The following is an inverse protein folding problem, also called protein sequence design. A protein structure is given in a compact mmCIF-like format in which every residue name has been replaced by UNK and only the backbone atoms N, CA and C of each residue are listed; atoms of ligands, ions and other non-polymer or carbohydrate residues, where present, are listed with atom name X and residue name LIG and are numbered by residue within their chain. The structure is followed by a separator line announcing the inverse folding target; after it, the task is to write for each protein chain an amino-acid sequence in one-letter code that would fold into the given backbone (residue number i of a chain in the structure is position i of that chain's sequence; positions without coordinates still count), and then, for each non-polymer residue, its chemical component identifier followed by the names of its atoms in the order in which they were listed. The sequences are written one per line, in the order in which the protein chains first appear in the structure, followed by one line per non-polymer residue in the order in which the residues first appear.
data_IF_711550354688
#
_entry.id   IF_711550354688
#
_cell.length_a   1.000
_cell.length_b   1.000
_cell.length_c   1.000
_cell.angle_alpha   90.00
_cell.angle_beta   90.00
_cell.angle_gamma   90.00
#
_symmetry.space_group_name_H-M   'P 1'
#
loop_
_entity.id
_entity.type
_entity.pdbx_description
1 polymer ?
#
# COMPACT_ATOMS: atom_id res chain seq x y z
N UNK A 1 38.32 -30.84 -48.64
CA UNK A 1 39.82 -30.79 -49.68
C UNK A 1 39.98 -29.39 -48.49
N UNK A 2 40.20 -29.09 -47.45
CA UNK A 2 41.68 -29.65 -47.06
C UNK A 2 42.46 -28.67 -47.37
N UNK A 3 42.99 -27.92 -46.55
CA UNK A 3 43.67 -28.47 -45.01
C UNK A 3 44.94 -26.96 -44.96
N UNK A 4 44.66 -26.48 -43.42
CA UNK A 4 45.79 -26.16 -42.78
C UNK A 4 47.08 -24.90 -42.77
N UNK A 5 46.75 -24.14 -42.59
CA UNK A 5 48.43 -23.55 -41.69
C UNK A 5 48.19 -22.74 -40.88
N UNK A 6 49.42 -22.89 -39.67
CA UNK A 6 49.21 -22.59 -38.38
C UNK A 6 50.31 -21.74 -38.05
N UNK A 7 50.45 -20.83 -37.25
CA UNK A 7 51.56 -20.04 -36.40
C UNK A 7 52.36 -19.04 -36.91
N UNK A 8 52.95 -18.39 -36.00
CA UNK A 8 53.76 -18.30 -34.62
C UNK A 8 53.52 -17.22 -33.51
N UNK A 9 53.62 -17.51 -32.53
CA UNK A 9 53.95 -16.81 -31.22
C UNK A 9 55.35 -16.07 -31.08
N UNK A 10 55.08 -14.99 -30.54
CA UNK A 10 56.17 -14.25 -29.16
C UNK A 10 55.64 -13.21 -28.22
N UNK A 11 56.24 -13.66 -27.11
CA UNK A 11 57.11 -13.11 -26.11
C UNK A 11 55.99 -11.83 -25.82
N UNK A 12 55.77 -11.87 -24.38
CA UNK A 12 56.34 -11.73 -23.14
C UNK A 12 57.05 -10.40 -22.23
N UNK A 13 56.29 -9.36 -22.26
CA UNK A 13 56.94 -8.49 -20.75
C UNK A 13 56.10 -8.43 -20.03
N UNK A 14 56.24 -8.36 -18.63
CA UNK A 14 55.34 -7.78 -17.06
C UNK A 14 56.10 -6.70 -17.19
N UNK A 15 54.98 -5.56 -17.08
CA UNK A 15 55.99 -4.37 -16.01
C UNK A 15 54.69 -3.82 -15.13
N UNK A 16 54.34 -4.14 -14.11
CA UNK A 16 53.80 -3.79 -12.55
C UNK A 16 54.40 -2.31 -12.51
N UNK A 17 54.16 -1.15 -12.83
CA UNK A 17 54.28 0.35 -12.55
C UNK A 17 53.05 0.63 -11.30
N UNK A 18 53.34 0.56 -9.86
CA UNK A 18 52.30 1.09 -9.54
C UNK A 18 52.57 2.72 -9.03
N UNK A 19 52.28 3.51 -9.63
CA UNK A 19 52.53 4.64 -9.57
C UNK A 19 51.03 5.69 -9.13
N UNK A 20 50.74 5.89 -7.61
CA UNK A 20 49.70 6.61 -7.82
C UNK A 20 50.04 7.53 -7.45
N UNK A 21 49.01 8.75 -7.74
CA UNK A 21 49.48 10.05 -8.14
C UNK A 21 48.14 10.45 -7.71
N UNK A 22 47.93 11.06 -6.11
CA UNK A 22 46.73 12.13 -5.70
C UNK A 22 47.21 13.66 -5.99
N UNK A 23 46.72 14.10 -7.17
CA UNK A 23 46.40 15.66 -6.84
C UNK A 23 45.67 15.96 -7.41
N UNK A 24 44.84 16.86 -6.28
CA UNK A 24 43.57 17.46 -6.40
C UNK A 24 43.62 18.97 -6.78
N UNK A 25 43.36 19.27 -7.67
CA UNK A 25 42.86 20.94 -7.87
C UNK A 25 42.84 20.67 -9.25
N UNK A 26 41.46 22.20 -9.87
CA UNK A 26 40.56 23.36 -8.91
C UNK A 26 40.02 23.19 -10.48
N UNK A 27 38.42 23.63 -10.41
CA UNK A 27 37.63 23.85 -11.97
C UNK A 27 38.39 25.15 -12.43
N UNK A 28 37.65 24.82 -13.75
CA UNK A 28 37.96 26.06 -14.59
C UNK A 28 36.59 25.67 -15.84
N UNK A 29 35.81 27.02 -16.32
CA UNK A 29 34.69 26.73 -16.80
C UNK A 29 34.42 26.65 -17.98
N UNK A 30 33.50 25.64 -18.28
CA UNK A 30 32.83 26.18 -19.70
C UNK A 30 33.72 26.27 -20.91
N UNK A 31 33.61 24.76 -21.62
CA UNK A 31 32.35 24.98 -22.70
C UNK A 31 32.79 23.69 -23.95
N UNK A 32 31.56 23.25 -24.24
CA UNK A 32 31.92 22.52 -25.36
C UNK A 32 31.54 21.15 -25.32
N UNK A 33 30.64 20.70 -25.71
CA UNK A 33 29.61 19.26 -26.16
C UNK A 33 30.07 18.27 -25.62
N UNK A 34 28.70 17.33 -24.73
CA UNK A 34 28.28 16.26 -24.32
C UNK A 34 26.50 16.08 -24.80
N UNK A 35 26.86 15.27 -26.02
CA UNK A 35 25.06 14.75 -26.46
C UNK A 35 24.50 13.98 -25.20
N UNK A 36 23.04 13.62 -25.13
CA UNK A 36 22.55 12.66 -24.54
C UNK A 36 22.35 12.36 -23.46
N UNK A 37 22.17 13.43 -22.22
CA UNK A 37 21.35 13.07 -20.94
C UNK A 37 20.65 13.38 -20.96
N UNK A 38 19.04 13.11 -21.52
CA UNK A 38 17.11 13.63 -21.34
C UNK A 38 17.95 13.61 -19.94
N UNK A 39 17.98 14.25 -19.08
CA UNK A 39 17.86 14.33 -17.34
C UNK A 39 15.79 14.97 -17.78
N UNK A 40 15.28 13.05 -18.08
CA UNK A 40 14.05 12.55 -17.62
C UNK A 40 14.43 12.63 -15.99
N UNK A 41 14.28 13.75 -15.36
CA UNK A 41 13.93 13.52 -13.76
C UNK A 41 12.23 12.59 -14.43
N UNK A 42 12.49 11.26 -13.95
CA UNK A 42 11.30 10.34 -13.68
C UNK A 42 11.21 11.75 -12.32
N UNK A 43 10.07 12.72 -12.48
CA UNK A 43 8.81 12.76 -11.76
C UNK A 43 8.42 10.96 -11.16
N UNK A 44 8.82 10.15 -10.87
CA UNK A 44 8.23 9.34 -10.16
C UNK A 44 7.05 10.44 -9.59
N UNK A 45 6.03 9.81 -10.18
CA UNK A 45 4.32 10.31 -10.24
C UNK A 45 4.70 9.65 -8.99
N UNK A 46 4.66 10.18 -7.25
CA UNK A 46 4.35 9.16 -6.42
C UNK A 46 2.91 8.73 -6.38
N UNK A 47 3.13 7.50 -6.86
CA UNK A 47 1.81 6.69 -6.91
C UNK A 47 1.00 7.18 -6.00
N UNK A 48 -0.08 7.25 -6.35
CA UNK A 48 -1.29 7.80 -5.71
C UNK A 48 -2.34 7.10 -5.51
N UNK A 49 -2.11 6.06 -4.71
CA UNK A 49 -2.74 4.48 -3.97
C UNK A 49 -4.23 5.90 -3.94
N UNK A 50 -4.61 6.66 -3.16
CA UNK A 50 -5.67 6.95 -2.61
C UNK A 50 -6.28 7.18 -3.93
N UNK A 51 -6.16 7.61 -4.96
CA UNK A 51 -6.80 8.67 -6.54
C UNK A 51 -6.99 7.22 -7.60
N UNK A 52 -5.60 6.14 -6.84
CA UNK A 52 -5.90 4.69 -7.95
C UNK A 52 -7.42 3.91 -7.39
N UNK A 53 -7.34 3.51 -6.22
CA UNK A 53 -8.13 2.94 -5.08
C UNK A 53 -9.69 3.62 -5.79
N UNK A 54 -10.68 2.55 -5.80
CA UNK A 54 -12.05 3.20 -5.92
C UNK A 54 -12.68 2.20 -4.77
N UNK A 55 -13.52 2.99 -3.99
CA UNK A 55 -14.41 2.38 -2.67
C UNK A 55 -15.39 2.04 -3.44
N UNK A 56 -16.18 1.06 -3.28
CA UNK A 56 -17.57 1.38 -4.13
C UNK A 56 -18.38 0.36 -3.15
N UNK A 57 -20.09 0.61 -2.74
CA UNK A 57 -20.69 0.39 -1.81
C UNK A 57 -20.80 0.05 -0.62
N UNK A 58 -19.93 1.18 -0.25
CA UNK A 58 -19.28 1.60 1.33
C UNK A 58 -20.52 1.72 2.24
N UNK A 59 -20.49 0.93 2.95
CA UNK A 59 -21.22 1.14 4.03
C UNK A 59 -21.24 0.91 5.62
N UNK A 60 -21.79 1.61 6.59
CA UNK A 60 -21.34 0.65 7.92
C UNK A 60 -22.85 0.55 8.46
N UNK A 61 -22.21 -0.89 9.62
CA UNK A 61 -23.69 -1.19 10.73
C UNK A 61 -23.87 -0.10 11.13
N UNK A 62 -25.46 -0.14 11.03
CA UNK A 62 -26.27 0.69 11.78
C UNK A 62 -26.16 -0.40 13.86
N UNK A 63 -26.01 0.31 14.39
CA UNK A 63 -25.61 0.27 15.87
C UNK A 63 -25.91 1.07 17.04
N UNK A 64 -26.59 1.11 17.71
CA UNK A 64 -26.44 1.47 19.75
C UNK A 64 -25.56 1.45 20.36
N UNK A 65 -24.83 0.10 19.89
CA UNK A 65 -23.97 -0.52 20.70
C UNK A 65 -22.62 0.68 20.58
N UNK A 66 -21.41 0.73 20.99
CA UNK A 66 -20.22 1.28 21.23
C UNK A 66 -19.16 1.07 20.20
N UNK A 67 -19.74 0.16 19.79
CA UNK A 67 -18.32 -0.61 18.44
C UNK A 67 -19.38 -0.72 16.99
N UNK A 68 -19.03 -0.63 15.92
CA UNK A 68 -19.48 -0.83 14.86
C UNK A 68 -18.08 -1.65 13.05
N UNK A 69 -18.81 -2.30 11.92
CA UNK A 69 -17.91 -2.76 11.52
C UNK A 69 -18.55 -1.75 10.16
N UNK A 70 -17.82 -1.46 9.27
CA UNK A 70 -17.86 -0.76 7.52
C UNK A 70 -17.17 -1.80 7.36
N UNK A 71 -17.95 -1.66 6.11
CA UNK A 71 -17.71 -2.68 4.61
C UNK A 71 -18.03 -1.82 3.50
N UNK A 72 -17.35 -2.66 2.17
CA UNK A 72 -17.99 -2.24 0.88
C UNK A 72 -16.78 -2.85 -0.35
N UNK A 73 -16.25 -2.66 -1.52
CA UNK A 73 -15.35 -3.14 -1.92
C UNK A 73 -14.05 -1.62 -2.03
N UNK A 74 -13.02 -2.65 -2.15
CA UNK A 74 -11.69 -1.72 -2.58
C UNK A 74 -11.38 -2.07 -3.86
N UNK A 75 -11.09 -1.03 -4.82
CA UNK A 75 -11.14 -1.39 -5.96
C UNK A 75 -9.67 -1.19 -6.76
N UNK A 76 -8.77 -1.42 -7.04
CA UNK A 76 -7.36 -0.59 -7.69
C UNK A 76 -7.09 -0.71 -8.56
N UNK A 77 -7.41 0.65 -9.08
CA UNK A 77 -7.45 0.85 -11.18
C UNK A 77 -5.68 1.04 -11.33
N UNK A 78 -5.16 1.10 -10.54
CA UNK A 78 -3.54 1.15 -11.05
C UNK A 78 -2.95 -0.41 -11.78
N UNK A 79 -1.52 -0.12 -11.98
CA UNK A 79 -0.91 -1.00 -12.60
C UNK A 79 0.26 -1.39 -11.79
N UNK A 80 -0.27 -1.23 -10.20
CA UNK A 80 0.82 -1.63 -8.90
C UNK A 80 0.06 -1.89 -8.18
N UNK A 81 0.64 -2.83 -6.82
CA UNK A 81 -0.60 -2.97 -5.47
C UNK A 81 -0.19 -1.89 -4.81
N UNK A 82 -1.72 -2.19 -4.15
CA UNK A 82 -2.36 -0.68 -3.23
C UNK A 82 -2.51 -1.09 -1.99
N UNK A 83 -1.69 -0.56 -0.79
CA UNK A 83 -2.09 -1.35 0.80
C UNK A 83 -2.63 0.06 1.68
N UNK A 84 -4.14 -0.47 2.13
CA UNK A 84 -4.54 0.62 2.86
C UNK A 84 -4.31 -0.15 4.16
N UNK A 85 -3.78 0.79 5.14
CA UNK A 85 -2.61 0.61 6.45
C UNK A 85 -3.45 1.51 7.24
N UNK A 86 -4.57 2.36 6.92
CA UNK A 86 -4.99 2.65 8.65
C UNK A 86 -6.36 3.73 7.74
N UNK A 87 -7.04 3.35 8.64
CA UNK A 87 -8.63 4.43 8.42
C UNK A 87 -8.76 5.12 10.40
N UNK A 88 -9.62 6.17 9.81
CA UNK A 88 -9.21 7.28 10.89
C UNK A 88 -11.14 7.69 10.46
N UNK A 89 -12.02 8.04 11.84
CA UNK A 89 -13.31 8.85 11.69
C UNK A 89 -13.42 9.65 12.45
N UNK A 90 -14.26 10.72 12.34
CA UNK A 90 -14.44 11.51 13.44
C UNK A 90 -15.81 11.04 14.54
N UNK A 91 -16.62 10.18 14.10
CA UNK A 91 -17.45 9.13 14.56
C UNK A 91 -17.03 8.54 15.49
N UNK A 92 -15.59 8.46 15.96
CA UNK A 92 -15.22 7.11 16.73
C UNK A 92 -14.05 7.46 17.42
N UNK A 93 -13.56 7.04 18.24
CA UNK A 93 -12.67 7.16 19.20
C UNK A 93 -11.16 6.75 18.95
N UNK A 94 -11.65 5.32 18.32
CA UNK A 94 -10.26 4.27 17.47
C UNK A 94 -10.67 3.81 15.97
N UNK A 95 -10.03 3.71 15.32
CA UNK A 95 -10.64 2.72 14.61
C UNK A 95 -9.18 2.10 13.83
N UNK A 96 -9.69 1.01 13.39
CA UNK A 96 -8.71 -0.18 12.84
C UNK A 96 -9.24 -1.04 11.92
N UNK A 97 -7.79 -1.45 11.01
CA UNK A 97 -8.12 -3.07 10.36
C UNK A 97 -8.52 -3.90 10.43
N UNK A 98 -9.62 -5.08 10.58
CA UNK A 98 -9.67 -6.41 11.34
C UNK A 98 -9.50 -7.58 10.47
N UNK A 99 -9.67 -8.46 10.79
CA UNK A 99 -9.32 -9.99 9.81
C UNK A 99 -10.07 -11.13 10.52
N UNK A 100 -10.17 -11.82 10.08
CA UNK A 100 -10.96 -12.87 10.82
C UNK A 100 -9.58 -13.68 10.91
N UNK A 101 -9.13 -14.40 12.32
CA UNK A 101 -7.91 -15.09 12.35
C UNK A 101 -8.56 -16.56 13.68
N UNK A 102 -7.94 -17.41 12.92
CA UNK A 102 -8.63 -18.85 13.84
C UNK A 102 -8.25 -20.25 13.21
N UNK A 103 -8.11 -21.15 13.94
CA UNK A 103 -8.45 -22.22 12.82
C UNK A 103 -9.27 -23.45 13.30
N UNK A 104 -9.84 -23.97 12.92
CA UNK A 104 -11.45 -24.74 12.70
C UNK A 104 -11.89 -25.20 14.31
N UNK A 105 -12.77 -23.77 14.59
CA UNK A 105 -13.33 -23.58 15.99
C UNK A 105 -13.84 -22.81 16.76
N UNK A 106 -12.39 -21.77 16.67
CA UNK A 106 -12.94 -20.65 16.92
C UNK A 106 -11.99 -19.33 16.25
N UNK A 107 -13.13 -18.76 15.25
CA UNK A 107 -12.94 -17.42 14.76
C UNK A 107 -13.15 -16.35 15.54
N UNK A 108 -11.91 -15.82 15.13
CA UNK A 108 -12.36 -14.92 16.22
C UNK A 108 -12.08 -12.94 14.92
N UNK A 109 -12.76 -12.01 15.55
CA UNK A 109 -11.56 -10.97 14.68
C UNK A 109 -10.89 -10.12 15.58
N UNK A 110 -9.79 -9.71 14.87
CA UNK A 110 -8.40 -8.73 15.37
C UNK A 110 -8.10 -7.59 14.71
N UNK A 111 -7.19 -6.74 15.12
CA UNK A 111 -6.80 -5.96 14.20
C UNK A 111 -5.09 -6.72 13.75
N UNK A 112 -5.75 -6.21 12.38
CA UNK A 112 -4.74 -6.41 11.03
C UNK A 112 -3.59 -5.57 11.21
N UNK A 113 -2.39 -5.72 11.47
CA UNK A 113 -1.20 -4.64 11.34
C UNK A 113 -0.87 -4.70 10.22
N UNK A 114 -0.33 -5.85 9.08
CA UNK A 114 0.06 -5.70 7.85
C UNK A 114 -0.94 -4.96 6.95
N UNK A 115 -2.20 -4.56 7.20
CA UNK A 115 -3.53 -3.75 6.09
C UNK A 115 -4.06 -4.55 5.29
N UNK A 116 -4.31 -3.98 4.54
CA UNK A 116 -5.36 -4.86 3.20
C UNK A 116 -4.81 -4.63 1.96
N UNK A 117 -4.20 -5.67 1.40
CA UNK A 117 -3.29 -5.53 0.03
C UNK A 117 -4.30 -5.71 -0.97
N UNK A 118 -4.46 -4.70 -2.38
CA UNK A 118 -5.68 -4.29 -2.96
C UNK A 118 -4.40 -4.61 -4.51
N UNK A 119 -3.96 -6.25 -5.07
CA UNK A 119 -3.26 -6.01 -6.09
C UNK A 119 -3.70 -5.09 -7.41
N UNK A 120 -3.03 -5.18 -8.17
CA UNK A 120 -2.87 -3.87 -9.04
C UNK A 120 -4.23 -4.65 -10.86
N UNK A 121 -4.92 -3.91 -10.62
CA UNK A 121 -6.20 -4.22 -11.03
C UNK A 121 -7.33 -5.03 -10.19
N UNK A 122 -7.31 -5.59 -9.32
CA UNK A 122 -7.96 -6.48 -8.51
C UNK A 122 -8.60 -5.50 -7.62
N UNK A 123 -9.26 -6.40 -6.61
CA UNK A 123 -10.25 -5.68 -5.55
C UNK A 123 -10.28 -6.37 -4.31
N UNK A 124 -10.40 -5.57 -3.17
CA UNK A 124 -10.07 -6.67 -1.75
C UNK A 124 -11.63 -6.20 -1.46
N UNK A 125 -12.42 -7.30 -0.52
CA UNK A 125 -13.69 -6.75 -0.24
C UNK A 125 -13.54 -6.86 0.74
N UNK A 126 -14.47 -6.23 1.57
CA UNK A 126 -14.83 -5.34 3.27
C UNK A 126 -15.96 -6.17 3.31
N UNK A 127 -16.06 -7.39 4.10
CA UNK A 127 -17.40 -7.77 4.41
C UNK A 127 -17.25 -8.42 6.06
N UNK A 128 -18.35 -8.66 6.59
CA UNK A 128 -18.94 -9.39 7.83
C UNK A 128 -18.06 -10.45 7.43
N UNK A 129 -17.69 -11.09 8.42
CA UNK A 129 -17.05 -12.53 8.92
C UNK A 129 -15.38 -12.55 8.21
N UNK A 130 -14.87 -11.45 7.14
CA UNK A 130 -14.09 -11.37 6.25
C UNK A 130 -13.04 -10.00 7.01
N UNK A 131 -12.21 -9.26 6.18
CA UNK A 131 -11.63 -8.45 6.29
C UNK A 131 -12.50 -7.08 6.63
N UNK A 132 -11.97 -5.80 6.82
CA UNK A 132 -13.27 -5.04 7.74
C UNK A 132 -12.46 -3.81 8.56
N UNK A 133 -13.20 -2.64 8.39
CA UNK A 133 -12.88 -1.39 8.89
C UNK A 133 -13.63 -1.53 10.32
N UNK A 134 -13.09 -1.75 11.60
CA UNK A 134 -13.41 -1.42 12.94
C UNK A 134 -14.11 -0.61 13.39
N UNK A 135 -14.79 0.07 13.91
CA UNK A 135 -15.17 1.78 14.65
C UNK A 135 -15.12 1.06 15.89
N UNK A 136 -14.48 1.57 16.69
CA UNK A 136 -14.79 1.08 18.14
C UNK A 136 -14.60 2.78 19.23
N UNK A 137 -15.09 2.74 20.49
CA UNK A 137 -15.68 4.17 21.14
C UNK A 137 -16.14 4.98 20.31
N UNK A 138 -17.23 4.67 19.66
CA UNK A 138 -18.31 5.82 18.80
C UNK A 138 -18.94 6.55 19.86
N UNK A 139 -18.98 7.94 19.26
CA UNK A 139 -19.32 8.93 19.86
C UNK A 139 -20.74 8.94 20.28
N UNK A 140 -21.65 8.69 19.13
CA UNK A 140 -22.73 8.36 19.06
C UNK A 140 -23.50 7.01 18.64
N UNK A 141 -24.58 7.40 18.50
CA UNK A 141 -25.14 5.95 18.22
C UNK A 141 -25.21 6.65 16.22
N UNK A 142 -25.28 5.00 15.82
CA UNK A 142 -24.96 4.79 14.46
C UNK A 142 -26.43 5.03 13.67
N UNK A 143 -27.57 5.61 12.91
CA UNK A 143 -28.59 5.21 12.17
C UNK A 143 -28.44 4.74 10.91
N UNK A 144 -29.96 3.94 10.34
CA UNK A 144 -29.27 3.36 9.25
C UNK A 144 -30.08 5.10 8.20
N UNK A 145 -29.23 5.02 7.27
CA UNK A 145 -28.85 6.51 6.50
C UNK A 145 -27.89 7.71 6.84
N UNK A 146 -27.54 7.24 8.11
CA UNK A 146 -26.25 8.56 8.65
C UNK A 146 -25.05 8.46 7.78
N UNK A 147 -24.80 9.45 6.69
CA UNK A 147 -22.97 9.23 6.32
C UNK A 147 -21.90 8.75 7.71
N UNK A 148 -21.19 8.17 7.40
CA UNK A 148 -19.79 8.15 8.39
C UNK A 148 -18.97 8.12 7.46
N UNK A 149 -18.31 9.03 7.72
CA UNK A 149 -16.81 9.91 7.31
C UNK A 149 -15.55 9.10 7.35
N UNK A 150 -15.12 8.13 6.57
CA UNK A 150 -13.81 7.26 7.05
C UNK A 150 -12.58 7.73 5.69
N UNK A 151 -11.72 8.65 7.01
CA UNK A 151 -10.08 8.86 5.77
C UNK A 151 -9.51 7.23 6.24
N UNK A 152 -9.00 6.87 4.77
CA UNK A 152 -8.15 5.93 4.37
C UNK A 152 -6.98 6.37 4.33
N UNK A 153 -5.99 5.74 4.16
CA UNK A 153 -4.91 5.96 4.57
C UNK A 153 -3.89 4.73 3.99
N UNK A 154 -3.17 5.11 2.83
CA UNK A 154 -2.58 3.67 1.82
C UNK A 154 -1.29 4.13 2.63
N UNK A 155 -0.27 2.81 1.94
CA UNK A 155 1.08 2.89 2.27
C UNK A 155 1.87 3.62 1.72
N UNK A 156 1.49 4.67 0.54
CA UNK A 156 2.21 5.26 -0.13
C UNK A 156 2.55 6.86 1.00
N UNK A 157 1.18 7.01 2.17
CA UNK A 157 0.52 8.34 2.67
C UNK A 157 -0.30 9.08 2.09
N UNK A 158 -0.95 8.44 1.05
CA UNK A 158 -1.95 9.13 0.47
C UNK A 158 -3.36 9.10 1.51
N UNK A 159 -4.46 9.74 0.55
CA UNK A 159 -5.41 9.34 1.57
C UNK A 159 -6.86 10.00 0.97
N UNK A 160 -7.99 9.47 1.13
CA UNK A 160 -8.86 9.42 0.72
C UNK A 160 -10.00 9.65 1.82
N UNK A 161 -11.17 10.82 1.97
CA UNK A 161 -11.79 10.59 2.61
C UNK A 161 -13.43 9.60 1.93
N UNK A 162 -13.91 9.02 2.57
CA UNK A 162 -14.87 7.99 2.17
C UNK A 162 -16.27 8.20 2.60
N UNK A 163 -17.25 8.49 2.07
CA UNK A 163 -18.42 8.33 2.95
C UNK A 163 -19.14 6.85 2.82
N UNK A 164 -19.32 6.22 4.17
CA UNK A 164 -19.77 4.69 4.52
C UNK A 164 -21.91 5.02 4.81
N UNK A 165 -22.46 4.65 4.35
CA UNK A 165 -23.64 4.51 4.37
C UNK A 165 -23.88 3.98 5.36
N UNK A 166 -24.56 4.36 6.56
CA UNK A 166 -24.63 3.44 7.43
C UNK A 166 -26.40 2.37 7.32
N UNK A 167 -26.23 1.48 7.41
CA UNK A 167 -27.29 0.30 7.09
C UNK A 167 -27.54 -1.08 8.32
N UNK A 168 -28.84 -0.95 8.20
CA UNK A 168 -29.57 -2.11 9.02
C UNK A 168 -28.64 -3.26 8.75
N UNK A 169 -28.18 -3.87 9.27
CA UNK A 169 -28.04 -5.20 9.55
C UNK A 169 -27.49 -6.51 10.68
N UNK A 170 -28.33 -7.54 10.38
CA UNK A 170 -28.63 -8.31 11.40
C UNK A 170 -28.08 -9.77 11.30
N UNK A 171 -27.03 -9.73 9.82
CA UNK A 171 -26.66 -11.02 9.71
C UNK A 171 -25.34 -11.56 10.30
N UNK A 172 -24.40 -11.25 10.67
CA UNK A 172 -23.18 -11.78 11.44
C UNK A 172 -23.38 -11.80 12.55
N UNK A 173 -23.32 -12.95 13.70
CA UNK A 173 -22.75 -13.00 15.09
C UNK A 173 -21.26 -13.02 15.26
N UNK A 174 -20.48 -11.45 15.44
CA UNK A 174 -19.38 -11.21 15.25
C UNK A 174 -18.86 -11.47 17.04
N UNK A 175 -17.51 -12.74 16.95
CA UNK A 175 -16.79 -12.42 18.34
C UNK A 175 -15.62 -11.63 18.30
N UNK A 176 -15.34 -10.86 19.19
CA UNK A 176 -14.05 -10.32 19.07
C UNK A 176 -13.28 -10.13 20.55
N UNK A 177 -11.86 -10.79 20.14
CA UNK A 177 -10.88 -11.24 21.09
C UNK A 177 -10.10 -9.48 21.80
N UNK A 178 -10.99 -9.69 23.19
CA UNK A 178 -10.25 -8.72 24.12
C UNK A 178 -8.90 -9.06 24.33
N UNK A 179 -7.87 -7.78 23.77
CA UNK A 179 -6.47 -7.86 23.80
C UNK A 179 -5.95 -6.91 25.23
N UNK A 180 -5.84 -7.79 26.40
CA UNK A 180 -5.21 -7.26 27.58
C UNK A 180 -4.11 -6.40 27.63
#
# INVERSE_FOLDING_TARGET
MNITLSAPRSTAAAALVAAASLALAGCAANADNAADAGSSSSAQTASDQARAVKVQDAWTKATDADMSGSFGTLTNTSDSEAVLVKAQSDEAGMVQLHEMAGTSGSTSMQEKEGGISIPAGESAELAPGGDHIMLMKLKNELKAGDPVDITLTYADGSTAVVPFTTKDYSGADESYSEQK
#
